data_IF_706492221312
#
_entry.id   IF_706492221312
#
_cell.length_a   1.000
_cell.length_b   1.000
_cell.length_c   1.000
_cell.angle_alpha   90.00
_cell.angle_beta   90.00
_cell.angle_gamma   90.00
#
_symmetry.space_group_name_H-M   'P 1'
#
loop_
_entity.id
_entity.type
_entity.pdbx_description
1 polymer ?
#
# COMPACT_ATOMS: atom_id res chain seq x y z
N UNK A 1 -13.82 0.77 11.63
CA UNK A 1 -14.01 1.45 10.31
C UNK A 1 -13.85 2.94 10.70
N UNK A 2 -13.80 3.68 11.10
CA UNK A 2 -13.20 5.20 11.46
C UNK A 2 -11.72 5.13 10.80
N UNK A 3 -10.97 4.02 11.00
CA UNK A 3 -9.76 4.39 10.81
C UNK A 3 -9.48 3.89 8.92
N UNK A 4 -10.34 2.98 8.53
CA UNK A 4 -10.54 2.29 7.03
C UNK A 4 -10.79 3.92 6.12
N UNK A 5 -11.74 4.54 7.13
CA UNK A 5 -12.47 5.87 6.26
C UNK A 5 -11.35 6.97 6.39
N UNK A 6 -10.75 7.10 7.17
CA UNK A 6 -9.61 8.03 7.47
C UNK A 6 -8.68 7.59 6.19
N UNK A 7 -7.68 6.40 6.52
CA UNK A 7 -6.53 6.39 5.44
C UNK A 7 -7.10 6.64 3.79
N UNK A 8 -8.32 6.38 3.87
CA UNK A 8 -9.11 6.53 2.23
C UNK A 8 -9.62 8.01 2.40
N UNK A 9 -9.49 9.01 3.15
CA UNK A 9 -9.58 10.19 2.85
C UNK A 9 -11.08 9.92 2.73
N UNK A 10 -11.85 9.64 3.15
CA UNK A 10 -13.45 9.30 2.90
C UNK A 10 -14.11 9.39 4.34
N UNK A 11 -15.67 10.57 3.98
CA UNK A 11 -16.38 10.85 5.31
C UNK A 11 -16.35 9.61 5.96
N UNK A 12 -16.94 9.96 7.66
CA UNK A 12 -17.29 8.75 8.62
C UNK A 12 -18.03 8.82 9.37
N UNK A 13 -19.44 8.63 9.13
CA UNK A 13 -20.22 7.48 9.61
C UNK A 13 -19.46 6.97 7.73
N UNK A 14 -19.02 5.71 6.92
CA UNK A 14 -19.40 5.33 5.39
C UNK A 14 -21.23 5.64 5.74
N UNK A 15 -21.64 5.85 4.31
CA UNK A 15 -22.98 6.05 3.90
C UNK A 15 -23.50 4.27 3.63
N UNK A 16 -22.74 3.19 3.29
CA UNK A 16 -23.74 2.14 3.79
C UNK A 16 -22.70 0.75 4.60
N UNK A 17 -23.22 0.41 5.99
CA UNK A 17 -22.10 -0.24 6.94
C UNK A 17 -21.61 -0.73 5.78
N UNK A 18 -20.32 -1.25 6.31
CA UNK A 18 -19.51 -2.69 5.85
C UNK A 18 -19.88 -3.68 6.06
N UNK A 19 -20.10 -5.19 5.76
CA UNK A 19 -20.98 -6.55 5.94
C UNK A 19 -19.31 -7.34 6.00
N UNK A 20 -19.34 -8.08 6.68
CA UNK A 20 -18.52 -9.47 6.50
C UNK A 20 -19.27 -10.22 7.03
N UNK A 21 -19.47 -11.17 5.99
CA UNK A 21 -20.35 -12.66 6.29
C UNK A 21 -19.55 -13.92 6.01
N UNK A 22 -19.68 -14.72 7.18
CA UNK A 22 -19.21 -15.65 6.62
C UNK A 22 -19.98 -17.14 6.19
N UNK A 23 -19.41 -18.03 5.55
CA UNK A 23 -20.15 -19.11 4.91
C UNK A 23 -19.40 -20.30 4.56
N UNK A 24 -20.10 -21.56 4.42
CA UNK A 24 -19.62 -22.79 4.06
C UNK A 24 -19.39 -22.81 2.59
N UNK A 25 -19.74 -22.02 1.79
CA UNK A 25 -19.93 -21.64 0.10
C UNK A 25 -19.44 -20.19 -0.22
N UNK A 26 -18.18 -19.62 -0.63
CA UNK A 26 -17.82 -18.35 -1.29
C UNK A 26 -17.36 -18.99 -2.47
N UNK A 27 -17.65 -17.50 -3.37
CA UNK A 27 -17.33 -17.35 -4.63
C UNK A 27 -15.95 -17.70 -5.28
N UNK A 28 -15.03 -16.93 -4.62
CA UNK A 28 -13.44 -17.35 -4.28
C UNK A 28 -12.58 -17.10 -2.99
N UNK A 29 -11.54 -17.55 -3.07
CA UNK A 29 -10.51 -17.54 -2.21
C UNK A 29 -11.11 -18.09 -0.87
N UNK A 30 -9.97 -17.92 -0.04
CA UNK A 30 -10.31 -17.88 1.39
C UNK A 30 -10.99 -16.96 2.33
N UNK A 31 -11.33 -15.26 1.88
CA UNK A 31 -11.90 -14.73 1.91
C UNK A 31 -11.95 -14.12 0.73
N UNK A 32 -13.09 -12.59 0.34
CA UNK A 32 -12.86 -11.72 -0.96
C UNK A 32 -13.79 -10.37 -0.38
N UNK A 33 -13.12 -9.75 -1.14
CA UNK A 33 -13.71 -8.40 -0.87
C UNK A 33 -15.38 -7.95 -1.71
N UNK A 34 -15.93 -6.73 -1.76
CA UNK A 34 -17.32 -7.09 -2.04
C UNK A 34 -18.53 -6.32 -1.06
N UNK A 35 -19.52 -6.24 -1.64
CA UNK A 35 -20.41 -6.28 -0.39
C UNK A 35 -21.87 -6.99 -0.72
N UNK A 36 -21.62 -8.23 0.33
CA UNK A 36 -20.91 -8.19 1.36
C UNK A 36 -19.30 -8.70 1.25
N UNK A 37 -18.21 -8.05 2.05
CA UNK A 37 -17.42 -8.86 2.02
C UNK A 37 -17.42 -10.57 2.46
N UNK A 38 -17.11 -11.45 1.86
CA UNK A 38 -17.29 -12.76 2.34
C UNK A 38 -16.13 -13.61 2.55
N UNK A 39 -16.44 -14.57 4.13
CA UNK A 39 -14.96 -15.40 4.31
C UNK A 39 -15.84 -16.56 4.33
N UNK A 40 -14.99 -17.63 4.87
CA UNK A 40 -14.76 -18.94 5.17
C UNK A 40 -15.64 -18.91 6.67
N UNK A 41 -16.46 -19.71 6.94
CA UNK A 41 -17.00 -20.15 8.30
C UNK A 41 -16.19 -20.04 9.74
N UNK A 42 -15.09 -21.14 9.33
CA UNK A 42 -13.75 -21.04 10.09
C UNK A 42 -13.54 -19.22 10.15
N UNK A 43 -13.10 -18.70 9.72
CA UNK A 43 -12.55 -17.43 9.87
C UNK A 43 -13.56 -16.67 11.05
N UNK A 44 -14.80 -17.03 11.46
CA UNK A 44 -15.57 -16.57 12.34
C UNK A 44 -14.80 -16.25 13.77
N UNK A 45 -14.07 -16.94 14.00
CA UNK A 45 -13.37 -16.86 15.26
C UNK A 45 -12.10 -15.95 15.66
N UNK A 46 -11.74 -15.80 13.81
CA UNK A 46 -10.70 -14.17 14.08
C UNK A 46 -11.66 -12.86 13.62
N UNK A 47 -12.75 -13.13 13.55
CA UNK A 47 -13.40 -12.07 13.64
C UNK A 47 -14.60 -11.51 14.41
N UNK A 48 -14.59 -12.23 15.85
CA UNK A 48 -15.23 -12.27 16.61
C UNK A 48 -14.63 -12.04 18.34
N UNK A 49 -13.37 -12.98 18.27
CA UNK A 49 -12.09 -13.17 19.47
C UNK A 49 -11.48 -11.83 19.92
N UNK A 50 -12.32 -10.81 20.35
CA UNK A 50 -11.47 -9.33 20.28
C UNK A 50 -10.79 -9.20 21.48
N UNK A 51 -10.11 -10.40 22.14
CA UNK A 51 -8.91 -10.66 23.08
C UNK A 51 -8.00 -10.93 22.11
N UNK A 52 -7.94 -11.97 21.23
CA UNK A 52 -6.86 -12.41 20.02
C UNK A 52 -6.82 -11.22 18.83
N UNK A 53 -7.58 -10.71 18.61
CA UNK A 53 -7.43 -8.82 17.85
C UNK A 53 -6.91 -8.23 18.18
N UNK A 54 -6.98 -7.93 19.61
CA UNK A 54 -6.05 -6.97 20.13
C UNK A 54 -4.22 -7.57 20.45
N UNK A 55 -4.25 -8.93 20.56
CA UNK A 55 -3.12 -9.12 21.10
C UNK A 55 -2.20 -9.81 19.59
N UNK A 56 -2.73 -10.22 18.75
CA UNK A 56 -1.71 -10.59 17.64
C UNK A 56 -2.27 -10.14 16.07
N UNK A 57 -3.72 -9.65 16.25
CA UNK A 57 -4.04 -8.62 15.06
C UNK A 57 -5.12 -9.19 14.54
N UNK A 58 -5.70 -8.78 12.93
CA UNK A 58 -6.87 -9.52 12.29
C UNK A 58 -6.39 -9.29 10.63
N UNK A 59 -5.55 -9.76 10.24
CA UNK A 59 -5.13 -9.22 8.27
C UNK A 59 -5.89 -9.47 8.00
N UNK A 60 -6.70 -10.60 7.80
CA UNK A 60 -7.41 -11.07 6.23
C UNK A 60 -8.64 -10.15 6.36
N UNK A 61 -9.51 -10.20 7.36
CA UNK A 61 -10.95 -9.09 7.23
C UNK A 61 -10.41 -7.47 6.70
N UNK A 62 -9.06 -6.96 7.64
CA UNK A 62 -9.00 -5.56 6.72
C UNK A 62 -8.63 -5.58 5.60
N UNK A 63 -7.63 -6.38 5.37
CA UNK A 63 -7.02 -6.38 3.50
C UNK A 63 -8.16 -6.73 2.42
N UNK A 64 -9.23 -7.62 3.34
CA UNK A 64 -10.76 -6.95 2.41
C UNK A 64 -10.97 -5.66 1.99
N UNK A 65 -11.25 -5.77 3.67
CA UNK A 65 -11.96 -3.76 3.77
C UNK A 65 -10.73 -2.67 3.06
N UNK A 66 -9.72 -3.19 2.99
CA UNK A 66 -8.63 -2.38 2.25
C UNK A 66 -8.83 -2.61 0.64
N UNK A 67 -9.42 -3.43 0.31
CA UNK A 67 -9.67 -3.91 -1.40
C UNK A 67 -11.26 -3.05 -1.83
N UNK A 68 -11.66 -3.25 -0.88
CA UNK A 68 -13.24 -2.43 -0.67
C UNK A 68 -12.60 -0.91 -0.90
N UNK A 69 -10.96 -0.21 -0.69
CA UNK A 69 -11.38 0.98 -0.24
C UNK A 69 -10.48 1.33 -2.27
N UNK A 70 -9.90 0.88 -2.49
CA UNK A 70 -9.20 0.71 -3.98
C UNK A 70 -9.76 1.61 -4.75
N UNK A 71 -8.83 2.64 -5.29
CA UNK A 71 -9.87 3.14 -6.68
C UNK A 71 -8.72 3.37 -8.09
N UNK A 72 -9.44 2.75 -8.83
CA UNK A 72 -8.90 2.55 -10.23
C UNK A 72 -7.77 3.33 -10.86
N UNK A 73 -7.82 4.88 -10.37
CA UNK A 73 -7.20 6.22 -10.28
C UNK A 73 -5.92 6.23 -9.62
N UNK A 74 -5.72 5.59 -9.41
CA UNK A 74 -4.28 4.95 -8.11
C UNK A 74 -3.77 3.48 -7.98
N UNK A 75 -4.20 2.74 -8.80
CA UNK A 75 -4.22 1.28 -9.06
C UNK A 75 -3.40 0.91 -10.30
N UNK A 76 -2.59 -0.05 -10.12
CA UNK A 76 -1.68 -0.08 -11.68
C UNK A 76 -2.22 -1.89 -11.37
N UNK A 77 -3.41 -2.35 -12.06
CA UNK A 77 -3.12 -3.90 -11.60
C UNK A 77 -2.33 -4.59 -12.58
N UNK A 78 -2.15 -5.48 -12.83
CA UNK A 78 -2.11 -6.40 -11.29
C UNK A 78 -1.51 -6.25 -10.36
N UNK A 79 -0.15 -5.67 -10.62
CA UNK A 79 0.22 -5.24 -9.58
C UNK A 79 0.56 -4.50 -8.26
N UNK A 80 -0.82 -3.99 -8.37
CA UNK A 80 -1.25 -2.82 -7.21
C UNK A 80 -2.31 -3.93 -6.22
N UNK A 81 -3.04 -4.98 -7.01
CA UNK A 81 -4.10 -5.28 -6.78
C UNK A 81 -4.11 -6.11 -4.93
N UNK A 82 -3.10 -6.79 -4.98
CA UNK A 82 -2.65 -7.72 -3.68
C UNK A 82 -2.28 -6.63 -3.00
N UNK A 83 -1.70 -5.51 -3.54
CA UNK A 83 -0.60 -4.81 -2.28
C UNK A 83 -1.10 -3.46 -1.67
N UNK A 84 -1.67 -2.69 -2.37
CA UNK A 84 -1.84 -1.42 -2.13
C UNK A 84 -3.14 -1.92 -0.73
N UNK A 85 -3.85 -2.77 -1.30
CA UNK A 85 -5.02 -2.57 -0.04
C UNK A 85 -4.64 -3.32 1.66
N UNK A 86 -3.04 -3.83 1.42
CA UNK A 86 -2.69 -4.05 2.47
C UNK A 86 -1.92 -2.73 3.21
N UNK A 87 -2.31 -1.64 3.40
CA UNK A 87 -2.13 -0.09 3.42
C UNK A 87 -2.75 -0.07 4.40
N UNK A 88 -4.27 -0.52 4.18
CA UNK A 88 -5.02 -0.53 5.27
C UNK A 88 -4.80 -1.41 6.50
N UNK A 89 -4.59 -3.02 6.03
CA UNK A 89 -3.99 -3.89 7.40
C UNK A 89 -2.91 -3.40 7.96
N UNK A 90 -1.94 -2.48 7.63
CA UNK A 90 -0.67 -2.17 8.57
C UNK A 90 -1.24 -0.88 9.20
N UNK A 91 -2.10 0.59 8.64
CA UNK A 91 -2.46 0.98 9.22
C UNK A 91 -3.26 1.24 10.31
N UNK A 92 -4.33 0.21 10.27
CA UNK A 92 -5.26 -0.47 11.74
C UNK A 92 -4.29 -0.93 12.58
N UNK A 93 -3.46 -1.91 11.76
CA UNK A 93 -2.55 -2.40 12.95
C UNK A 93 -1.68 -1.65 13.98
N UNK A 94 -1.13 -0.43 13.24
CA UNK A 94 -0.42 0.50 13.83
C UNK A 94 -0.64 1.56 14.62
N UNK A 95 -2.02 1.79 14.05
CA UNK A 95 -2.64 3.27 14.70
C UNK A 95 -3.91 2.92 15.80
N UNK A 96 -4.35 1.34 15.19
CA UNK A 96 -5.45 1.13 16.29
C UNK A 96 -5.81 0.06 17.28
N UNK A 97 -5.14 -0.94 16.65
CA UNK A 97 -4.77 -2.12 17.28
C UNK A 97 -2.95 -1.94 18.54
N UNK A 98 -2.38 -0.83 18.00
CA UNK A 98 -0.88 -0.74 18.45
C UNK A 98 -0.09 -2.04 18.66
N UNK A 99 -0.08 -2.47 17.06
CA UNK A 99 0.61 -3.91 17.03
C UNK A 99 1.48 -3.05 15.95
N UNK A 100 2.49 -3.29 15.82
CA UNK A 100 3.94 -2.96 15.00
C UNK A 100 3.75 -3.89 13.58
N UNK A 101 3.93 -2.62 12.64
CA UNK A 101 3.95 -3.50 11.67
C UNK A 101 4.91 -5.30 11.09
N UNK A 102 5.65 -5.19 12.34
CA UNK A 102 7.04 -6.11 11.93
C UNK A 102 6.38 -7.52 12.79
N UNK A 103 4.82 -7.18 13.49
CA UNK A 103 4.46 -8.56 14.09
C UNK A 103 2.67 -8.45 13.80
N UNK A 104 2.87 -7.72 12.22
CA UNK A 104 0.90 -7.50 12.11
C UNK A 104 0.86 -8.99 10.96
N UNK A 105 2.43 -8.98 10.71
CA UNK A 105 2.36 -9.95 9.23
C UNK A 105 3.76 -10.92 9.30
N UNK A 106 3.76 -12.12 9.60
CA UNK A 106 4.69 -12.68 8.65
C UNK A 106 5.62 -12.40 7.90
N UNK A 107 4.87 -11.86 6.78
CA UNK A 107 5.70 -11.32 5.43
C UNK A 107 6.25 -9.69 5.84
N UNK A 108 5.95 -9.21 6.93
CA UNK A 108 6.51 -7.48 7.28
C UNK A 108 7.20 -8.26 8.42
N UNK A 109 8.09 -9.23 8.91
CA UNK A 109 8.77 -9.57 9.64
C UNK A 109 10.09 -8.48 9.01
N UNK A 110 11.21 -7.96 9.65
CA UNK A 110 12.42 -7.21 9.26
C UNK A 110 13.46 -8.09 7.99
N UNK A 111 13.74 -9.51 8.72
CA UNK A 111 14.76 -10.41 7.56
C UNK A 111 13.28 -10.59 6.23
N UNK A 112 12.49 -10.96 6.02
CA UNK A 112 11.69 -11.16 5.05
C UNK A 112 11.29 -10.06 4.43
N UNK A 113 11.62 -8.71 4.68
CA UNK A 113 11.40 -7.67 3.89
C UNK A 113 12.65 -7.23 3.35
N UNK A 114 14.13 -7.29 4.20
CA UNK A 114 15.21 -7.54 3.88
C UNK A 114 15.42 -8.30 2.42
N UNK A 115 15.62 -9.33 2.58
CA UNK A 115 15.58 -10.41 1.75
C UNK A 115 14.56 -10.41 0.25
N UNK A 116 13.43 -9.88 0.51
CA UNK A 116 12.43 -9.57 -0.66
C UNK A 116 13.40 -8.34 -0.76
N UNK A 117 13.48 -7.33 -0.51
CA UNK A 117 14.05 -6.08 -0.90
C UNK A 117 15.63 -6.46 -2.10
N UNK A 118 16.17 -6.79 -1.32
CA UNK A 118 17.85 -7.78 -1.83
C UNK A 118 17.06 -8.62 -3.27
N UNK A 119 16.55 -9.21 -3.24
CA UNK A 119 15.66 -10.33 -4.05
C UNK A 119 15.77 -10.11 -5.24
N UNK A 120 14.71 -8.56 -5.49
CA UNK A 120 14.35 -8.01 -6.43
C UNK A 120 15.23 -7.14 -7.09
N UNK A 121 16.02 -6.31 -6.02
CA UNK A 121 16.86 -5.78 -7.23
C UNK A 121 18.12 -6.61 -7.78
N UNK A 122 18.44 -7.90 -6.69
CA UNK A 122 19.62 -8.50 -7.31
C UNK A 122 19.41 -8.90 -8.55
N UNK A 123 17.99 -8.94 -9.23
CA UNK A 123 17.32 -8.92 -10.84
C UNK A 123 17.74 -8.17 -11.45
N UNK A 124 18.26 -7.25 -11.30
CA UNK A 124 17.95 -5.61 -11.70
C UNK A 124 16.61 -4.77 -11.40
N UNK A 125 15.45 -5.06 -10.51
CA UNK A 125 14.17 -4.29 -10.00
C UNK A 125 13.55 -4.83 -11.32
N UNK A 126 12.82 -5.68 -11.71
CA UNK A 126 12.39 -6.18 -12.75
C UNK A 126 10.84 -5.38 -12.87
N UNK A 127 10.40 -5.08 -13.08
CA UNK A 127 8.93 -4.30 -13.10
C UNK A 127 7.80 -5.91 -13.07
N UNK A 128 7.82 -6.62 -13.60
CA UNK A 128 7.17 -7.58 -13.23
C UNK A 128 6.95 -8.46 -12.78
N UNK A 129 8.40 -8.21 -11.80
CA UNK A 129 8.35 -9.10 -10.17
C UNK A 129 7.89 -8.58 -8.96
N UNK A 130 7.76 -6.90 -9.45
CA UNK A 130 7.16 -6.13 -8.62
C UNK A 130 5.71 -6.31 -8.26
N UNK A 131 5.14 -7.15 -7.45
CA UNK A 131 3.28 -7.18 -7.15
C UNK A 131 3.83 -7.63 -5.81
N UNK A 132 2.22 -7.66 -5.25
CA UNK A 132 1.85 -8.16 -4.03
C UNK A 132 2.88 -7.36 -3.18
N UNK A 133 3.55 -8.08 -2.68
CA UNK A 133 4.42 -8.11 -1.32
C UNK A 133 5.74 -7.02 -1.60
N UNK A 134 6.12 -7.25 -3.15
CA UNK A 134 7.42 -6.58 -2.82
C UNK A 134 7.22 -5.29 -4.07
N UNK A 135 5.67 -5.41 -4.28
CA UNK A 135 5.17 -3.79 -4.51
C UNK A 135 4.77 -2.86 -3.35
N UNK A 136 4.88 -3.60 -2.27
CA UNK A 136 3.91 -3.00 -0.66
C UNK A 136 5.18 -2.54 -0.23
N UNK A 137 6.46 -3.29 -0.76
CA UNK A 137 7.69 -2.48 0.36
C UNK A 137 8.03 -1.19 -0.34
N UNK A 138 7.49 -0.68 -1.68
CA UNK A 138 7.54 0.40 -2.00
C UNK A 138 6.79 1.86 -1.39
N UNK A 139 5.62 1.15 -1.01
CA UNK A 139 4.71 1.97 -0.11
C UNK A 139 4.66 1.96 1.15
N UNK A 140 5.55 1.29 1.72
CA UNK A 140 6.09 0.89 2.85
C UNK A 140 6.89 1.78 3.49
N UNK A 141 8.40 2.15 2.54
CA UNK A 141 9.53 3.10 2.80
C UNK A 141 8.93 4.14 2.71
N UNK A 142 7.78 4.56 1.78
CA UNK A 142 7.74 6.01 1.93
C UNK A 142 6.46 6.24 2.86
N UNK A 143 5.91 5.54 3.39
CA UNK A 143 5.24 5.45 4.91
C UNK A 143 6.08 5.65 6.18
N UNK A 144 7.14 4.89 5.77
CA UNK A 144 8.38 5.11 7.13
C UNK A 144 9.15 6.15 6.96
N UNK A 145 9.11 6.89 5.82
CA UNK A 145 9.93 8.13 5.96
C UNK A 145 9.07 9.03 6.09
N UNK A 146 7.62 9.45 5.54
CA UNK A 146 6.74 10.64 5.89
C UNK A 146 5.78 9.98 6.29
N UNK A 147 5.20 9.08 6.65
CA UNK A 147 4.18 8.73 7.84
C UNK A 147 2.84 8.27 7.00
N UNK A 148 1.89 8.43 7.43
CA UNK A 148 0.65 8.53 6.84
C UNK A 148 -0.20 9.29 6.49
N UNK A 149 0.13 10.33 6.70
CA UNK A 149 -0.50 11.91 6.22
C UNK A 149 -0.25 12.52 4.55
N UNK A 150 0.43 12.23 4.04
CA UNK A 150 0.82 12.11 2.72
C UNK A 150 0.28 11.17 1.69
N UNK A 151 -0.30 10.01 2.66
CA UNK A 151 -1.05 8.94 1.41
C UNK A 151 -2.53 9.28 1.92
N UNK A 152 -2.79 10.21 3.01
CA UNK A 152 -4.27 10.76 3.04
C UNK A 152 -4.39 11.44 2.04
N UNK A 153 -3.68 12.53 2.12
CA UNK A 153 -3.56 13.92 1.76
C UNK A 153 -3.42 13.55 0.19
N UNK A 154 -3.11 12.34 -0.67
CA UNK A 154 -3.01 12.25 -1.78
C UNK A 154 -4.19 11.35 -2.00
N UNK A 155 -4.49 10.65 -1.46
CA UNK A 155 -6.19 9.82 -1.68
C UNK A 155 -7.44 10.94 -2.38
N UNK A 156 -7.03 12.00 -0.97
CA UNK A 156 -8.32 13.23 -0.70
C UNK A 156 -7.95 13.59 -2.42
N UNK A 157 -7.11 14.10 -2.94
CA UNK A 157 -6.62 14.56 -4.10
C UNK A 157 -6.95 13.76 -5.08
N UNK A 158 -6.60 12.43 -5.38
CA UNK A 158 -7.40 11.97 -6.14
C UNK A 158 -8.57 11.49 -6.29
N UNK A 159 -9.28 11.68 -5.07
CA UNK A 159 -11.04 11.09 -5.38
C UNK A 159 -11.17 13.12 -6.06
N UNK A 160 -10.96 13.99 -6.39
CA UNK A 160 -11.21 15.36 -6.97
C UNK A 160 -10.67 15.40 -8.50
N UNK A 161 -9.47 14.76 -8.66
CA UNK A 161 -8.54 15.06 -9.66
C UNK A 161 -8.98 14.96 -11.33
N UNK A 162 -9.20 15.36 -11.74
CA UNK A 162 -9.61 15.58 -13.12
C UNK A 162 -8.26 15.27 -14.40
N UNK A 163 -8.62 14.44 -15.40
CA UNK A 163 -7.14 13.91 -16.40
C UNK A 163 -6.17 13.10 -16.03
N UNK A 164 -6.68 12.27 -15.52
CA UNK A 164 -6.10 10.87 -14.64
C UNK A 164 -5.36 10.15 -15.86
N UNK A 165 -4.23 9.85 -16.24
CA UNK A 165 -4.31 8.70 -17.34
C UNK A 165 -4.92 7.47 -17.04
N UNK A 166 -5.04 6.53 -18.10
CA UNK A 166 -5.95 5.86 -18.24
C UNK A 166 -4.49 4.67 -18.41
N UNK A 167 -3.62 4.42 -19.32
CA UNK A 167 -2.46 3.26 -19.10
C UNK A 167 -1.40 3.12 -17.73
N UNK A 168 -0.89 2.09 -17.72
CA UNK A 168 -0.11 2.02 -16.15
C UNK A 168 0.78 2.83 -16.42
N UNK A 169 1.69 3.32 -17.35
CA UNK A 169 2.79 4.04 -17.51
C UNK A 169 2.52 5.84 -16.56
N UNK A 170 1.45 6.14 -17.36
CA UNK A 170 1.07 7.48 -16.81
C UNK A 170 0.21 7.52 -15.61
N UNK A 171 -0.34 6.47 -15.15
CA UNK A 171 -0.56 6.74 -13.65
C UNK A 171 0.55 6.32 -12.83
N UNK A 172 1.44 6.05 -12.98
CA UNK A 172 2.67 5.31 -12.29
C UNK A 172 3.44 7.20 -12.31
N UNK A 173 3.61 7.33 -13.24
CA UNK A 173 4.50 8.96 -13.55
C UNK A 173 3.48 9.62 -12.98
N UNK A 174 2.32 10.06 -12.92
CA UNK A 174 1.66 10.58 -11.77
C UNK A 174 1.62 10.83 -10.24
N UNK A 175 1.46 9.29 -9.99
CA UNK A 175 1.94 8.88 -8.65
C UNK A 175 3.10 8.84 -8.48
N UNK A 176 4.15 9.06 -8.93
CA UNK A 176 5.57 8.94 -8.03
C UNK A 176 5.50 11.20 -8.59
N UNK A 177 5.43 11.73 -9.44
CA UNK A 177 5.23 13.60 -9.31
C UNK A 177 4.31 13.86 -8.10
N UNK A 178 2.74 13.42 -7.96
CA UNK A 178 1.85 13.67 -7.00
C UNK A 178 2.56 13.30 -5.78
N UNK A 179 2.95 12.11 -5.22
CA UNK A 179 3.82 12.27 -3.88
C UNK A 179 4.77 12.89 -4.22
N UNK A 180 5.65 13.41 -4.29
CA UNK A 180 7.21 14.26 -4.41
C UNK A 180 6.34 15.01 -4.17
N UNK A 181 5.59 15.73 -4.91
CA UNK A 181 4.68 17.53 -4.37
C UNK A 181 4.62 17.49 -3.07
N UNK A 182 3.53 16.14 -2.60
CA UNK A 182 3.41 16.13 -0.68
C UNK A 182 4.41 15.92 -0.22
N UNK A 183 5.09 15.22 -0.48
CA UNK A 183 6.63 15.34 0.60
C UNK A 183 7.67 16.59 0.30
N UNK A 184 7.64 17.41 -0.43
CA UNK A 184 8.39 17.95 -1.06
C UNK A 184 9.71 17.91 -0.69
N UNK A 185 9.96 16.86 -1.66
CA UNK A 185 11.40 15.75 -2.04
C UNK A 185 11.18 15.16 -3.67
N UNK A 186 12.24 15.25 -4.39
CA UNK A 186 12.45 14.54 -5.26
C UNK A 186 12.32 13.25 -5.15
N UNK A 187 11.08 12.47 -5.31
CA UNK A 187 11.50 10.80 -5.16
C UNK A 187 11.34 10.18 -6.64
N UNK A 188 12.18 10.81 -7.71
CA UNK A 188 12.07 9.92 -9.04
C UNK A 188 13.67 8.68 -8.94
N UNK A 189 14.22 9.31 -7.84
CA UNK A 189 15.62 7.99 -7.93
C UNK A 189 14.83 6.58 -7.19
N UNK A 190 14.15 7.47 -6.38
CA UNK A 190 13.81 6.22 -5.58
C UNK A 190 12.61 5.19 -5.93
N UNK A 191 11.94 5.81 -6.93
CA UNK A 191 10.99 4.75 -7.46
C UNK A 191 11.98 4.05 -9.11
N UNK A 192 12.82 4.79 -9.71
CA UNK A 192 13.29 4.01 -10.85
C UNK A 192 13.80 3.03 -9.88
N UNK A 193 15.10 3.07 -8.67
CA UNK A 193 15.52 2.06 -8.29
C UNK A 193 14.66 0.97 -7.87
N UNK A 194 12.95 1.03 -7.58
CA UNK A 194 12.53 0.20 -7.44
C UNK A 194 11.47 -0.70 -8.84
N UNK A 195 12.66 -0.07 -9.98
CA UNK A 195 11.95 -0.55 -11.81
C UNK A 195 10.65 0.06 -12.17
N UNK A 196 10.40 1.50 -11.64
CA UNK A 196 9.79 2.19 -12.29
C UNK A 196 9.86 2.67 -13.48
N UNK A 197 9.11 3.00 -14.61
CA UNK A 197 9.42 3.48 -15.81
C UNK A 197 8.95 5.34 -15.06
N UNK A 198 9.81 5.96 -14.41
CA UNK A 198 9.85 7.61 -14.41
C UNK A 198 10.76 8.18 -15.83
N UNK A 199 9.31 9.25 -16.10
CA UNK A 199 9.10 9.53 -17.60
C UNK A 199 10.77 10.77 -17.38
N UNK A 200 11.25 11.05 -18.44
CA UNK A 200 12.25 12.02 -18.36
C UNK A 200 11.55 13.73 -18.11
N UNK A 201 10.61 13.41 -18.52
CA UNK A 201 9.47 14.81 -18.45
C UNK A 201 9.08 15.19 -16.80
N UNK A 202 8.60 13.80 -16.31
CA UNK A 202 8.49 13.97 -14.83
C UNK A 202 9.33 14.32 -13.49
N UNK A 203 10.68 13.94 -14.30
CA UNK A 203 12.28 13.70 -13.51
C UNK A 203 12.53 14.79 -13.46
N UNK A 204 12.87 15.72 -14.60
CA UNK A 204 13.03 17.44 -14.76
C UNK A 204 11.82 17.82 -13.84
N UNK A 205 10.76 17.62 -13.63
CA UNK A 205 9.72 18.35 -13.42
C UNK A 205 9.91 18.69 -11.72
N UNK A 206 10.42 17.20 -11.20
CA UNK A 206 10.76 17.27 -9.43
C UNK A 206 12.18 17.89 -9.46
N UNK A 207 12.36 18.26 -10.20
CA UNK A 207 14.38 18.66 -10.54
C UNK A 207 14.16 20.12 -9.34
N UNK A 208 13.44 20.31 -9.55
CA UNK A 208 13.66 21.85 -8.43
C UNK A 208 13.29 21.20 -6.63
N UNK A 209 13.09 20.21 -6.51
CA UNK A 209 12.45 19.53 -5.51
C UNK A 209 13.78 19.52 -4.96
N UNK A 210 14.17 19.50 -3.41
CA UNK A 210 15.50 19.29 -3.09
C UNK A 210 15.26 17.11 -2.75
N UNK A 211 16.86 16.96 -2.98
CA UNK A 211 16.73 15.07 -3.05
C UNK A 211 16.69 14.68 -1.78
N UNK A 212 15.99 13.51 -1.91
CA UNK A 212 15.77 12.89 -0.58
C UNK A 212 17.17 12.23 -0.15
N UNK A 213 17.41 12.54 0.79
CA UNK A 213 19.06 12.40 0.96
C UNK A 213 18.96 10.91 1.61
N UNK A 214 18.23 10.48 2.35
CA UNK A 214 17.32 9.91 3.27
C UNK A 214 17.24 8.34 2.77
N UNK A 215 17.40 8.54 0.95
CA UNK A 215 16.58 7.56 0.53
C UNK A 215 16.81 6.49 0.51
N UNK A 216 16.38 5.30 0.81
CA UNK A 216 17.02 3.92 1.76
C UNK A 216 17.29 3.10 0.55
N UNK A 217 17.15 3.65 -0.79
CA UNK A 217 17.37 2.71 -1.90
C UNK A 217 19.30 2.83 -2.41
N UNK A 218 19.24 4.11 -1.99
CA UNK A 218 20.68 4.35 -1.81
C UNK A 218 21.88 3.23 -1.78
N UNK A 219 21.93 2.75 -0.47
CA UNK A 219 22.28 1.59 0.25
C UNK A 219 22.80 0.63 -1.32
N UNK A 220 21.77 0.87 -2.26
CA UNK A 220 21.88 -0.72 -3.04
C UNK A 220 22.35 -0.39 -4.49
N UNK A 221 21.79 1.05 -4.59
CA UNK A 221 22.85 1.64 -5.89
C UNK A 221 23.88 2.23 -6.31
N UNK A 222 24.97 2.42 -4.66
CA UNK A 222 25.74 2.87 -4.45
C UNK A 222 26.49 0.94 -3.82
N UNK A 223 27.18 0.11 -4.04
CA UNK A 223 27.85 -0.26 -3.41
C UNK A 223 29.02 0.35 -2.77
N UNK A 224 29.22 0.44 -1.26
CA UNK A 224 30.31 1.20 -0.34
C UNK A 224 31.43 -0.06 -1.12
N UNK A 225 32.29 0.44 -1.82
CA UNK A 225 33.97 -0.02 -2.26
C UNK A 225 34.50 -0.82 -0.71
#
# INVERSE_FOLDING_TARGET
>A
MGAIAQLAARPFPFCRPERIVADVQISAGWMHSGYPIMCHLESVQELINEAGIRSSGVWGPIHELGHNQQRQEWEFPPHTTEATCNLWSVYVHETVLGIPRARAHPALSPPEREKRIKTHLGKGAPLHDWNVWTALETYLQLQEAFGWEPFTQLFAEYQTLSGIPKDKDGKMNLWVKKFSEKVQKNLAPFFEAWGWPVQKEVANSLACLPEWQENPMRVHTHPQE
#
